data_IF_421971980741
#
_entry.id   IF_421971980741
#
_cell.length_a   1.000
_cell.length_b   1.000
_cell.length_c   1.000
_cell.angle_alpha   90.00
_cell.angle_beta   90.00
_cell.angle_gamma   90.00
#
_symmetry.space_group_name_H-M   'P 1'
#
loop_
_entity.id
_entity.type
_entity.pdbx_description
1 polymer ?
#
# COMPACT_ATOMS: atom_id res chain seq x y z
N UNK A 1 5.12 -13.31 2.41
CA UNK A 1 3.92 -14.17 1.89
C UNK A 1 2.34 -13.98 2.59
N UNK A 2 1.56 -13.54 1.97
CA UNK A 2 0.30 -13.55 2.70
C UNK A 2 -0.85 -14.07 2.24
N UNK A 3 -1.46 -15.53 3.14
CA UNK A 3 -2.20 -15.57 2.52
C UNK A 3 -3.81 -15.57 3.82
N UNK A 4 -5.07 -15.71 2.48
CA UNK A 4 -6.36 -15.43 2.75
C UNK A 4 -6.73 -17.05 3.30
N UNK A 5 -7.52 -17.31 4.17
CA UNK A 5 -7.85 -18.88 3.87
C UNK A 5 -9.31 -18.91 4.61
N UNK A 6 -10.45 -19.01 3.79
CA UNK A 6 -11.77 -19.31 3.90
C UNK A 6 -12.35 -17.60 4.70
N UNK A 7 -11.39 -16.46 3.90
CA UNK A 7 -11.93 -14.92 4.72
C UNK A 7 -12.87 -14.68 4.55
N UNK A 8 -14.12 -14.12 5.43
CA UNK A 8 -15.61 -13.46 5.27
C UNK A 8 -15.22 -12.40 6.23
N UNK A 9 -15.98 -11.12 5.70
CA UNK A 9 -16.07 -9.85 6.43
C UNK A 9 -17.59 -9.44 6.14
N UNK A 10 -18.03 -9.70 7.32
CA UNK A 10 -20.02 -8.96 7.35
C UNK A 10 -19.86 -7.59 8.27
N UNK A 11 -20.26 -6.41 8.05
CA UNK A 11 -20.92 -5.55 8.74
C UNK A 11 -22.37 -5.91 8.91
N UNK A 12 -22.93 -5.99 10.22
CA UNK A 12 -24.19 -6.34 10.56
C UNK A 12 -24.93 -7.50 9.72
N UNK A 13 -26.18 -7.16 8.81
CA UNK A 13 -26.43 -7.79 8.08
C UNK A 13 -26.07 -8.11 6.79
N UNK A 14 -24.77 -7.33 6.43
CA UNK A 14 -23.95 -7.65 4.99
C UNK A 14 -22.95 -7.73 4.71
N UNK A 15 -22.82 -8.85 4.12
CA UNK A 15 -21.76 -9.77 3.72
C UNK A 15 -21.21 -8.70 2.18
N UNK A 16 -19.58 -8.25 3.03
CA UNK A 16 -18.69 -7.55 2.00
C UNK A 16 -18.11 -8.67 1.30
N UNK A 17 -17.75 -9.94 1.89
CA UNK A 17 -16.57 -10.46 1.60
C UNK A 17 -16.95 -11.86 2.20
N UNK A 18 -16.68 -12.88 1.10
CA UNK A 18 -17.36 -14.12 0.99
C UNK A 18 -16.28 -15.39 1.15
N UNK A 19 -15.79 -15.95 1.92
CA UNK A 19 -15.08 -17.71 1.49
C UNK A 19 -13.75 -17.06 0.54
N UNK A 20 -12.94 -16.06 1.00
CA UNK A 20 -11.84 -15.46 0.70
C UNK A 20 -10.45 -16.33 0.77
N UNK A 21 -10.11 -16.66 -0.87
CA UNK A 21 -9.08 -18.16 -0.63
C UNK A 21 -7.72 -16.95 -1.68
N UNK A 22 -6.66 -16.46 -1.13
CA UNK A 22 -5.81 -16.08 -2.31
C UNK A 22 -4.43 -15.94 -1.10
N UNK A 23 -3.51 -16.46 -2.08
CA UNK A 23 -2.17 -16.31 -1.63
C UNK A 23 -1.24 -15.43 -2.37
N UNK A 24 -0.30 -14.37 -1.84
CA UNK A 24 0.45 -13.68 -2.34
C UNK A 24 1.82 -13.82 -1.96
N UNK A 25 2.62 -14.08 -2.71
CA UNK A 25 4.14 -14.94 -2.94
C UNK A 25 4.72 -13.15 -2.56
N UNK A 26 6.03 -13.67 -1.88
CA UNK A 26 7.06 -12.75 -1.38
C UNK A 26 7.76 -12.45 -3.11
N UNK A 27 7.58 -10.71 -2.89
CA UNK A 27 8.23 -9.71 -4.22
C UNK A 27 6.96 -9.91 -5.49
N UNK A 28 6.18 -10.12 -4.84
CA UNK A 28 4.79 -10.78 -6.20
C UNK A 28 4.03 -8.96 -6.19
N UNK A 29 4.04 -8.44 -7.05
CA UNK A 29 3.10 -6.94 -7.01
C UNK A 29 1.65 -7.53 -7.49
N UNK A 30 0.75 -7.71 -6.66
CA UNK A 30 -0.14 -8.09 -6.97
C UNK A 30 -1.85 -6.95 -7.01
N UNK A 31 -2.46 -7.17 -8.16
CA UNK A 31 -3.60 -5.83 -8.16
C UNK A 31 -4.90 -6.23 -7.83
N UNK A 32 -5.65 -5.99 -7.14
CA UNK A 32 -6.97 -6.22 -6.51
C UNK A 32 -8.19 -5.46 -7.61
N UNK A 33 -8.91 -5.74 -8.66
CA UNK A 33 -9.34 -4.90 -9.19
C UNK A 33 -10.92 -5.77 -9.19
N UNK A 34 -11.78 -4.02 -9.48
CA UNK A 34 -13.48 -4.75 -9.23
C UNK A 34 -14.23 -3.47 -9.50
N UNK A 35 -15.46 -3.45 -9.55
CA UNK A 35 -16.25 -2.21 -9.12
C UNK A 35 -16.75 -1.84 -8.09
N UNK A 36 -16.80 -0.71 -7.96
CA UNK A 36 -16.71 -0.05 -6.10
C UNK A 36 -17.67 -0.65 -5.59
N UNK A 37 -17.35 -0.74 -4.35
CA UNK A 37 -17.93 -1.53 -3.42
C UNK A 37 -17.79 -3.09 -3.60
N UNK A 38 -17.07 -3.83 -4.15
CA UNK A 38 -17.26 -4.85 -3.69
C UNK A 38 -16.03 -5.73 -3.01
N UNK A 39 -15.63 -4.97 -1.96
CA UNK A 39 -14.49 -4.86 -0.84
C UNK A 39 -13.24 -5.01 -1.04
N UNK A 40 -12.82 -4.47 -2.52
CA UNK A 40 -11.30 -4.28 -2.18
C UNK A 40 -10.44 -3.74 -1.12
N UNK A 41 -10.86 -2.24 -0.89
CA UNK A 41 -10.29 -1.39 0.04
C UNK A 41 -10.68 -2.42 1.57
N UNK A 42 -11.57 -2.68 1.59
CA UNK A 42 -11.88 -3.68 3.07
C UNK A 42 -10.57 -4.75 3.39
N UNK A 43 -10.39 -5.75 1.67
CA UNK A 43 -9.80 -6.98 2.03
C UNK A 43 -8.09 -6.30 2.38
N UNK A 44 -7.90 -5.45 1.79
CA UNK A 44 -6.46 -4.64 1.80
C UNK A 44 -6.39 -3.98 3.01
N UNK A 45 -7.48 -3.63 3.82
CA UNK A 45 -7.37 -3.29 5.39
C UNK A 45 -7.21 -3.75 6.50
N UNK A 46 -8.02 -5.41 6.12
CA UNK A 46 -7.36 -6.73 6.47
C UNK A 46 -6.12 -7.25 6.76
N UNK A 47 -5.77 -7.07 5.89
CA UNK A 47 -3.83 -7.35 5.71
C UNK A 47 -3.05 -6.50 6.96
N UNK A 48 -3.11 -5.36 7.24
CA UNK A 48 -2.50 -4.77 8.27
C UNK A 48 -3.55 -4.31 9.25
N UNK A 49 -4.98 -5.21 9.75
CA UNK A 49 -5.49 -5.44 10.70
C UNK A 49 -6.21 -4.03 11.08
N UNK A 50 -6.42 -3.12 10.08
CA UNK A 50 -7.35 -2.02 10.50
C UNK A 50 -8.58 -2.19 10.74
N UNK A 51 -8.83 -3.82 10.21
CA UNK A 51 -10.06 -4.24 10.14
C UNK A 51 -10.16 -5.53 10.47
N UNK A 52 -10.28 -6.40 11.24
CA UNK A 52 -10.44 -7.83 11.79
C UNK A 52 -11.21 -8.47 10.95
N UNK A 53 -11.06 -9.56 10.48
CA UNK A 53 -12.25 -10.64 9.54
C UNK A 53 -13.42 -10.83 10.30
N UNK A 54 -14.01 -11.10 10.05
CA UNK A 54 -15.46 -12.07 10.53
C UNK A 54 -15.07 -13.40 11.00
N UNK A 55 -14.87 -13.86 9.80
CA UNK A 55 -14.73 -15.45 9.70
C UNK A 55 -12.98 -15.81 9.03
N UNK A 56 -12.69 -16.82 9.19
CA UNK A 56 -11.45 -17.07 8.51
C UNK A 56 -9.78 -16.55 9.27
N UNK A 57 -9.03 -16.88 8.72
CA UNK A 57 -7.93 -16.37 8.75
C UNK A 57 -6.79 -15.71 7.60
N UNK A 58 -5.78 -15.01 8.19
CA UNK A 58 -5.14 -14.18 7.42
C UNK A 58 -4.19 -14.37 7.82
N UNK A 59 -2.82 -14.98 7.19
CA UNK A 59 -1.41 -15.30 7.46
C UNK A 59 -0.50 -14.93 6.96
N UNK A 60 0.51 -13.68 7.91
CA UNK A 60 1.57 -13.20 6.79
C UNK A 60 2.51 -13.72 7.43
N UNK A 61 3.58 -14.60 6.48
CA UNK A 61 4.91 -15.62 6.84
C UNK A 61 4.31 -16.95 7.80
N UNK A 62 3.45 -17.23 7.35
CA UNK A 62 3.37 -18.55 8.02
C UNK A 62 1.95 -18.00 9.93
N UNK A 63 2.28 -16.21 10.12
CA UNK A 63 1.88 -16.45 11.50
C UNK A 63 0.68 -15.88 11.06
N UNK A 64 -0.32 -16.21 11.94
CA UNK A 64 -1.99 -15.50 11.92
C UNK A 64 -1.76 -13.86 12.46
N UNK A 65 -1.76 -12.77 11.78
CA UNK A 65 -2.33 -11.33 12.10
C UNK A 65 -3.07 -11.02 13.52
N UNK A 66 -3.98 -12.19 13.45
CA UNK A 66 -4.51 -12.05 15.30
C UNK A 66 -3.45 -12.05 16.28
N UNK A 67 -3.08 -12.98 16.02
CA UNK A 67 -1.50 -13.65 17.02
C UNK A 67 -1.01 -12.02 17.45
N UNK A 68 -0.36 -11.25 16.52
CA UNK A 68 0.46 -10.44 16.10
C UNK A 68 0.08 -9.35 17.06
N UNK A 69 0.83 -8.45 17.51
CA UNK A 69 1.01 -6.96 18.07
C UNK A 69 0.41 -6.19 16.96
N UNK A 70 -0.61 -5.16 17.01
CA UNK A 70 -1.22 -5.01 15.78
C UNK A 70 -0.46 -3.74 15.61
N UNK A 71 0.45 -2.69 16.49
CA UNK A 71 1.31 -1.71 15.81
C UNK A 71 2.61 -2.21 15.14
N UNK A 72 3.18 -3.04 16.14
CA UNK A 72 3.94 -3.73 15.78
C UNK A 72 4.50 -4.56 13.82
N UNK A 73 2.83 -4.88 13.77
CA UNK A 73 2.39 -5.22 12.17
C UNK A 73 2.62 -4.28 11.65
N UNK A 74 1.84 -3.09 11.83
CA UNK A 74 1.40 -2.24 10.89
C UNK A 74 3.15 -1.44 10.59
N UNK A 75 3.90 -1.23 11.61
CA UNK A 75 5.34 -0.47 11.59
C UNK A 75 5.40 -0.69 10.50
N UNK A 76 6.08 -2.77 10.26
CA UNK A 76 6.21 -3.64 9.33
C UNK A 76 5.86 -3.75 8.17
N UNK A 77 4.70 -2.58 7.73
CA UNK A 77 3.98 -2.63 6.89
C UNK A 77 3.89 -1.06 5.81
N UNK A 78 4.08 -0.80 4.85
CA UNK A 78 4.07 0.23 4.38
C UNK A 78 2.51 0.41 3.73
N UNK A 79 1.73 1.42 3.79
CA UNK A 79 0.53 1.79 3.50
C UNK A 79 0.28 3.09 2.67
N UNK A 80 0.02 3.13 1.70
CA UNK A 80 -0.44 4.39 0.74
C UNK A 80 -1.87 4.85 0.66
N UNK A 81 -2.94 5.45 1.21
CA UNK A 81 -3.91 5.24 1.19
C UNK A 81 -4.57 6.68 -0.22
N UNK A 82 -5.57 6.22 -0.24
CA UNK A 82 -6.10 6.57 -1.56
C UNK A 82 -6.49 8.56 -1.88
N UNK A 83 -6.36 9.31 -0.45
CA UNK A 83 -6.28 10.59 -0.45
C UNK A 83 -4.65 10.23 0.02
N UNK A 84 -3.46 11.27 0.02
CA UNK A 84 -2.52 11.55 0.06
C UNK A 84 -2.53 11.37 1.69
N UNK A 85 -2.69 11.36 2.51
CA UNK A 85 -3.01 11.60 3.74
C UNK A 85 -1.78 11.94 4.34
N UNK A 86 -1.19 13.00 4.08
CA UNK A 86 0.51 13.77 4.30
C UNK A 86 -0.56 14.74 5.78
N UNK A 87 0.15 14.78 6.93
CA UNK A 87 0.11 15.82 7.72
C UNK A 87 0.18 16.79 7.74
N UNK A 88 -1.08 18.03 6.84
CA UNK A 88 -0.80 19.04 6.67
C UNK A 88 0.44 20.05 7.47
N UNK A 89 0.16 20.11 8.58
CA UNK A 89 0.95 20.60 9.29
C UNK A 89 2.58 20.40 10.06
N UNK A 90 2.76 19.65 8.89
CA UNK A 90 4.06 19.18 9.27
C UNK A 90 4.91 19.25 7.63
N UNK A 91 6.19 19.33 7.89
CA UNK A 91 6.99 19.76 6.53
C UNK A 91 6.97 17.78 5.97
N UNK A 92 7.57 18.24 4.74
CA UNK A 92 7.85 16.76 3.90
C UNK A 92 8.87 15.76 4.78
N UNK A 93 9.95 16.50 5.21
CA UNK A 93 10.48 15.72 6.10
C UNK A 93 10.13 14.91 7.20
N UNK A 94 9.35 15.68 8.45
CA UNK A 94 8.39 15.19 9.52
C UNK A 94 7.24 13.86 8.91
N UNK A 95 6.90 14.42 7.48
CA UNK A 95 5.68 13.60 7.25
C UNK A 95 6.90 11.89 6.74
N UNK A 96 7.87 11.96 6.27
CA UNK A 96 8.58 10.80 6.04
C UNK A 96 9.39 9.91 7.31
N UNK A 97 9.54 11.01 7.85
CA UNK A 97 10.20 10.49 8.95
C UNK A 97 9.58 10.30 10.68
N UNK A 98 8.36 10.13 10.32
CA UNK A 98 7.59 10.21 11.51
C UNK A 98 7.37 8.41 12.29
N UNK A 99 7.43 7.54 11.11
CA UNK A 99 7.42 6.20 11.84
C UNK A 99 8.84 5.85 11.88
N UNK A 100 9.48 6.49 11.61
CA UNK A 100 11.06 5.79 12.01
C UNK A 100 11.40 6.86 13.45
N UNK A 101 10.77 7.59 13.44
CA UNK A 101 11.02 8.22 15.20
C UNK A 101 10.07 7.61 15.89
N UNK A 102 8.74 7.34 15.56
CA UNK A 102 8.09 6.48 16.37
C UNK A 102 8.59 4.88 17.02
N UNK A 103 9.43 4.54 15.61
CA UNK A 103 10.24 3.16 15.98
C UNK A 103 11.50 3.14 16.82
N UNK A 104 11.90 4.47 17.07
CA UNK A 104 13.16 4.93 17.35
C UNK A 104 14.31 4.56 16.96
N UNK A 105 14.41 4.95 15.77
CA UNK A 105 15.59 4.36 14.86
C UNK A 105 16.51 5.48 15.17
N UNK A 106 18.01 5.76 15.16
CA UNK A 106 19.12 6.40 15.10
C UNK A 106 18.64 7.62 14.65
N UNK A 107 19.50 8.64 14.57
CA UNK A 107 18.95 10.31 13.69
C UNK A 107 19.94 9.77 12.69
N UNK A 108 20.72 9.57 12.64
CA UNK A 108 21.70 9.50 11.82
C UNK A 108 20.78 8.65 10.40
N UNK A 109 20.68 7.54 10.82
CA UNK A 109 20.14 6.34 9.80
C UNK A 109 18.58 6.99 9.61
N UNK A 110 17.54 7.41 10.30
CA UNK A 110 16.86 8.49 9.80
C UNK A 110 16.72 8.82 8.64
N UNK A 111 17.95 10.05 8.62
CA UNK A 111 18.37 11.32 7.98
C UNK A 111 18.72 10.94 6.70
N UNK A 112 19.64 9.45 6.42
CA UNK A 112 20.07 8.74 5.55
C UNK A 112 19.11 7.98 4.60
N UNK A 113 18.18 7.78 5.58
CA UNK A 113 16.88 6.96 4.55
C UNK A 113 15.85 8.05 3.85
N UNK A 114 15.45 9.39 4.52
CA UNK A 114 15.17 10.11 4.60
C UNK A 114 15.23 11.06 2.65
N UNK A 115 17.13 10.57 2.49
CA UNK A 115 17.03 11.50 1.09
C UNK A 115 17.47 10.46 0.53
N UNK A 116 17.62 8.97 0.98
CA UNK A 116 17.32 7.66 -0.43
C UNK A 116 15.99 7.84 -0.75
N UNK A 117 14.99 8.52 0.39
CA UNK A 117 13.61 8.06 0.04
C UNK A 117 13.25 9.32 -1.24
N UNK A 118 13.63 10.23 -1.23
CA UNK A 118 13.31 11.64 -1.87
C UNK A 118 13.79 11.38 -2.81
N UNK A 119 15.14 10.79 -3.39
CA UNK A 119 16.11 10.17 -4.85
C UNK A 119 15.39 9.30 -5.58
N UNK A 120 14.51 8.41 -4.13
CA UNK A 120 14.07 7.06 -4.86
C UNK A 120 12.36 7.34 -5.93
N UNK A 121 11.74 8.92 -4.80
CA UNK A 121 10.92 9.27 -5.75
C UNK A 121 11.00 10.32 -6.62
N UNK A 122 11.77 10.83 -7.18
CA UNK A 122 12.18 11.58 -8.29
C UNK A 122 12.18 13.25 -7.92
N UNK A 123 12.37 12.99 -5.88
CA UNK A 123 12.08 14.50 -5.35
C UNK A 123 13.45 15.54 -4.95
N UNK A 124 13.54 16.39 -5.65
CA UNK A 124 15.02 17.23 -5.07
C UNK A 124 14.54 17.09 -3.33
N UNK A 125 15.41 17.09 -2.82
CA UNK A 125 16.16 17.43 -0.93
C UNK A 125 15.46 18.57 -1.05
N UNK A 126 15.39 19.93 -1.75
CA UNK A 126 15.31 21.40 -0.92
C UNK A 126 13.26 21.24 -0.75
N UNK A 127 12.63 20.28 -1.31
CA UNK A 127 11.47 19.81 -0.89
C UNK A 127 11.04 18.87 0.87
N UNK A 128 12.44 19.00 1.21
CA UNK A 128 11.99 18.28 2.41
C UNK A 128 11.72 19.22 3.40
N UNK A 129 11.66 20.54 3.65
CA UNK A 129 11.50 21.77 4.42
C UNK A 129 10.26 22.74 3.78
N UNK A 130 9.60 22.12 3.07
CA UNK A 130 8.08 22.60 2.43
C UNK A 130 7.09 21.79 3.29
N UNK A 131 5.86 22.40 2.99
CA UNK A 131 4.62 21.74 3.62
C UNK A 131 3.84 21.25 2.25
N UNK A 132 3.22 19.99 2.83
CA UNK A 132 1.97 19.49 1.40
C UNK A 132 1.34 20.58 0.96
N UNK A 133 0.84 21.33 1.28
CA UNK A 133 0.07 22.61 0.58
C UNK A 133 0.65 23.45 -0.83
N UNK A 134 2.32 23.48 -0.26
CA UNK A 134 2.75 23.75 -1.32
C UNK A 134 3.90 23.19 -2.67
N UNK A 135 3.02 21.80 -2.61
CA UNK A 135 3.40 20.66 -3.13
C UNK A 135 1.83 20.61 -4.41
N UNK A 136 2.65 20.08 -5.41
CA UNK A 136 1.30 19.73 -6.84
C UNK A 136 0.88 18.01 -6.08
N UNK A 137 -0.16 17.54 -6.57
CA UNK A 137 -0.88 16.41 -6.28
C UNK A 137 -0.30 15.41 -6.43
N UNK A 138 0.55 15.49 -7.66
CA UNK A 138 1.62 14.33 -7.66
C UNK A 138 2.64 14.38 -6.94
N UNK A 139 3.16 15.57 -6.40
CA UNK A 139 4.66 15.60 -5.56
C UNK A 139 3.97 15.17 -4.15
N UNK A 140 2.77 15.38 -3.77
CA UNK A 140 2.07 15.08 -2.38
C UNK A 140 2.05 13.01 -2.61
N UNK A 141 1.46 12.91 -3.79
CA UNK A 141 1.65 11.24 -3.92
C UNK A 141 2.83 10.95 -3.47
N UNK A 142 3.96 11.36 -4.20
CA UNK A 142 5.43 11.05 -4.15
C UNK A 142 5.43 10.57 -2.89
N UNK A 143 5.58 11.75 -2.54
CA UNK A 143 5.65 12.00 -1.03
C UNK A 143 4.77 10.43 0.04
N UNK A 144 4.04 10.56 0.11
CA UNK A 144 3.19 9.42 0.32
C UNK A 144 3.56 8.00 0.04
N UNK A 145 4.55 7.88 -1.49
CA UNK A 145 5.08 6.58 -1.55
C UNK A 145 6.37 6.49 -0.77
N UNK A 146 6.95 8.03 -0.51
CA UNK A 146 8.31 7.74 0.43
C UNK A 146 8.06 7.41 1.74
N UNK A 147 7.40 8.06 2.03
CA UNK A 147 6.82 7.44 3.68
C UNK A 147 6.41 6.13 3.77
N UNK A 148 5.42 5.61 3.35
CA UNK A 148 5.12 4.11 3.19
C UNK A 148 6.55 3.05 2.88
N UNK A 149 7.87 3.68 2.29
CA UNK A 149 8.67 2.90 2.07
C UNK A 149 9.81 3.45 3.64
N UNK A 150 9.34 4.64 4.22
CA UNK A 150 10.52 4.69 4.98
C UNK A 150 10.94 3.98 6.20
N UNK A 151 10.19 2.75 6.97
CA UNK A 151 11.08 1.41 8.02
C UNK A 151 11.16 0.57 6.53
N UNK A 152 11.84 0.91 5.43
CA UNK A 152 12.09 -0.46 4.41
C UNK A 152 10.57 -2.13 4.62
N UNK A 153 9.65 -1.89 4.54
CA UNK A 153 9.12 -2.72 4.75
C UNK A 153 8.66 -3.85 3.59
N UNK A 154 8.64 -4.98 3.98
CA UNK A 154 8.51 -6.22 3.43
C UNK A 154 7.26 -6.19 2.36
N UNK A 155 6.02 -5.87 3.03
CA UNK A 155 4.77 -5.53 2.51
C UNK A 155 4.38 -3.88 2.37
N UNK A 156 3.88 -3.87 0.98
CA UNK A 156 3.37 -2.34 0.84
C UNK A 156 1.74 -2.67 0.33
N UNK A 157 0.94 -1.46 0.96
CA UNK A 157 -0.51 -1.71 0.58
C UNK A 157 -0.40 -0.74 0.00
N UNK A 158 -1.60 -0.57 -1.09
CA UNK A 158 -1.96 0.38 -1.97
C UNK A 158 -3.20 0.48 -1.98
N UNK A 159 -3.98 1.80 -1.72
CA UNK A 159 -5.11 2.10 -2.09
C UNK A 159 -5.30 3.11 -3.10
N UNK A 160 -5.89 2.70 -4.38
CA UNK A 160 -6.17 3.76 -5.11
C UNK A 160 -5.26 4.91 -5.39
N UNK A 161 -3.65 4.97 -5.30
CA UNK A 161 -2.97 5.88 -4.69
C UNK A 161 -2.88 6.64 -6.24
N UNK A 162 -3.13 6.54 -7.50
CA UNK A 162 -3.10 7.14 -8.34
C UNK A 162 -4.48 7.71 -9.40
N UNK A 163 -5.36 7.79 -8.43
CA UNK A 163 -6.92 8.23 -8.99
C UNK A 163 -7.17 9.12 -9.01
N UNK A 164 -6.75 10.24 -7.97
CA UNK A 164 -6.73 11.74 -7.78
C UNK A 164 -5.33 12.46 -9.25
N UNK A 165 -4.65 11.74 -9.40
CA UNK A 165 -3.93 11.91 -10.79
C UNK A 165 -4.01 12.64 -12.24
N UNK A 166 -3.73 13.54 -12.80
CA UNK A 166 -3.85 13.81 -14.09
C UNK A 166 -3.06 12.32 -14.97
N UNK A 167 -3.26 12.31 -16.25
CA UNK A 167 -3.22 11.17 -17.10
C UNK A 167 -1.54 11.08 -17.24
N UNK A 168 -0.96 12.09 -16.91
CA UNK A 168 0.50 12.29 -17.98
C UNK A 168 1.56 11.41 -16.38
N UNK A 169 0.76 12.32 -15.30
CA UNK A 169 1.74 12.07 -13.86
C UNK A 169 0.97 10.64 -13.35
N UNK A 170 0.13 10.29 -13.84
CA UNK A 170 0.08 8.89 -13.51
C UNK A 170 0.57 7.82 -13.94
N UNK A 171 0.70 8.12 -15.37
CA UNK A 171 1.43 7.14 -16.37
C UNK A 171 3.14 7.33 -15.72
N UNK A 172 3.26 7.90 -15.14
CA UNK A 172 4.94 8.65 -15.27
C UNK A 172 5.02 7.96 -13.89
N UNK A 173 4.19 8.01 -12.56
CA UNK A 173 4.15 7.57 -11.72
C UNK A 173 4.12 5.78 -11.34
N UNK A 174 3.39 5.00 -12.67
CA UNK A 174 3.75 3.92 -12.85
C UNK A 174 4.56 3.39 -13.47
N UNK A 175 5.08 4.12 -14.17
CA UNK A 175 6.27 3.75 -14.68
C UNK A 175 7.44 3.40 -13.56
N UNK A 176 7.30 4.53 -12.88
CA UNK A 176 8.57 4.54 -11.49
C UNK A 176 8.09 3.79 -10.93
N UNK A 177 6.63 2.96 -10.34
CA UNK A 177 6.62 1.52 -9.17
C UNK A 177 6.85 0.43 -9.74
N UNK A 178 6.58 0.30 -11.33
CA UNK A 178 7.32 -0.65 -11.80
C UNK A 178 8.70 -1.17 -11.73
N UNK A 179 9.34 -0.06 -12.22
CA UNK A 179 10.88 0.40 -11.94
C UNK A 179 11.39 -0.10 -10.47
N UNK A 180 10.57 0.45 -9.56
CA UNK A 180 11.37 0.26 -7.92
C UNK A 180 11.01 -1.05 -7.78
N UNK A 181 9.71 -1.66 -7.91
CA UNK A 181 9.47 -2.62 -7.66
C UNK A 181 10.41 -4.14 -7.89
N UNK A 182 11.11 -3.53 -9.60
CA UNK A 182 11.89 -4.79 -10.32
C UNK A 182 13.04 -4.64 -9.39
N UNK A 183 13.87 -3.31 -8.85
CA UNK A 183 14.83 -3.26 -7.83
C UNK A 183 14.61 -3.92 -6.86
N UNK A 184 13.71 -3.48 -5.89
CA UNK A 184 13.29 -3.72 -4.61
C UNK A 184 12.57 -4.99 -4.42
N UNK A 185 12.08 -5.69 -5.11
CA UNK A 185 11.23 -6.84 -4.77
C UNK A 185 10.42 -6.97 -3.82
N UNK A 186 9.78 -5.94 -3.28
CA UNK A 186 9.08 -6.03 -2.07
C UNK A 186 7.71 -6.77 -2.70
N UNK A 187 6.59 -7.39 -1.71
CA UNK A 187 5.77 -7.67 -1.61
C UNK A 187 4.24 -6.17 -2.09
N UNK A 188 3.64 -6.24 -3.23
CA UNK A 188 3.00 -4.96 -2.89
C UNK A 188 1.43 -5.79 -3.60
N UNK A 189 0.77 -5.21 -2.61
CA UNK A 189 -0.77 -5.28 -2.82
C UNK A 189 -1.67 -3.39 -2.82
N UNK A 190 -1.70 -3.54 -4.83
CA UNK A 190 -2.15 -2.44 -4.99
C UNK A 190 -3.99 -2.57 -5.16
N UNK A 191 -4.88 -1.82 -4.94
CA UNK A 191 -6.31 -1.60 -5.36
C UNK A 191 -6.01 -0.40 -6.56
N UNK A 192 -7.05 -1.01 -8.08
CA UNK A 192 -7.57 -0.15 -8.26
C UNK A 192 -8.92 -0.83 -8.97
N UNK A 193 -9.33 0.99 -9.59
CA UNK A 193 -10.98 0.53 -10.66
C UNK A 193 -10.21 0.62 -12.07
N UNK A 194 -9.13 0.83 -12.62
CA UNK A 194 -8.56 0.67 -13.69
C UNK A 194 -8.12 -0.43 -14.45
N UNK A 195 -8.57 -1.25 -15.03
CA UNK A 195 -7.99 -1.84 -15.87
C UNK A 195 -6.43 -1.93 -16.69
N UNK A 196 -6.50 -0.63 -17.48
CA UNK A 196 -5.13 -0.26 -18.15
C UNK A 196 -4.39 -0.24 -16.77
N UNK A 197 -4.40 0.27 -15.60
CA UNK A 197 -3.29 0.63 -15.01
C UNK A 197 -2.94 -0.68 -14.20
N UNK A 198 -3.69 -1.74 -14.25
CA UNK A 198 -3.59 -3.45 -13.12
C UNK A 198 -3.05 -3.92 -14.33
N UNK A 199 -3.21 -3.72 -15.39
CA UNK A 199 -2.53 -5.05 -17.17
C UNK A 199 -0.97 -4.46 -16.98
N UNK A 200 -0.51 -2.75 -16.79
CA UNK A 200 0.06 -1.96 -16.86
C UNK A 200 1.60 -2.59 -15.77
N UNK A 201 0.85 -2.55 -14.46
CA UNK A 201 1.99 -2.62 -13.58
C UNK A 201 1.91 -4.40 -12.67
N UNK A 202 0.55 -5.26 -12.95
CA UNK A 202 0.75 -6.38 -12.26
C UNK A 202 1.61 -7.06 -12.26
N UNK A 203 2.58 -8.42 -11.88
CA UNK A 203 2.34 -9.37 -11.46
C UNK A 203 1.05 -10.45 -12.08
N UNK A 204 0.29 -10.27 -11.11
CA UNK A 204 -0.63 -11.22 -10.98
C UNK A 204 -2.38 -10.02 -10.74
N UNK A 205 -3.01 -9.95 -11.31
CA UNK A 205 -4.65 -9.83 -11.25
C UNK A 205 -5.74 -10.43 -10.49
N UNK A 206 -5.95 -10.04 -9.35
CA UNK A 206 -6.92 -10.50 -8.95
C UNK A 206 -8.31 -9.99 -9.06
N UNK A 207 -9.08 -10.51 -9.50
CA UNK A 207 -10.84 -9.76 -9.86
C UNK A 207 -11.73 -9.96 -9.47
N UNK A 208 -11.90 -9.05 -8.57
CA UNK A 208 -13.36 -9.08 -7.04
C UNK A 208 -14.65 -8.59 -7.54
N UNK A 209 -15.55 -9.40 -7.15
CA UNK A 209 -16.98 -8.90 -7.43
C UNK A 209 -18.09 -9.70 -6.76
N UNK A 210 -18.67 -8.50 -6.04
CA UNK A 210 -19.77 -9.02 -5.05
C UNK A 210 -19.52 -9.88 -4.02
N UNK A 211 -17.83 -9.43 -3.28
CA UNK A 211 -17.47 -10.18 -2.52
C UNK A 211 -16.88 -11.66 -2.50
N UNK A 212 -16.49 -11.94 -3.72
CA UNK A 212 -15.36 -12.86 -4.13
C UNK A 212 -14.16 -12.58 -5.39
N UNK A 213 -13.84 -13.42 -5.23
CA UNK A 213 -12.37 -13.31 -6.57
C UNK A 213 -13.32 -14.68 -7.24
N UNK A 214 -13.29 -14.08 -8.46
CA UNK A 214 -13.64 -14.42 -9.82
C UNK A 214 -12.66 -15.13 -10.55
N UNK A 215 -11.59 -14.77 -10.14
CA UNK A 215 -10.12 -14.88 -11.04
C UNK A 215 -9.20 -14.23 -10.58
N UNK A 216 -8.02 -14.88 -11.01
CA UNK A 216 -6.39 -15.06 -10.59
C UNK A 216 -5.52 -15.11 -11.96
N UNK A 217 -5.40 -13.79 -11.89
CA UNK A 217 -4.63 -14.02 -13.59
C UNK A 217 -3.37 -13.98 -13.61
N UNK A 218 -2.46 -14.56 -13.97
CA UNK A 218 -0.71 -14.46 -13.79
C UNK A 218 -0.46 -13.70 -15.27
N UNK A 219 0.15 -12.46 -15.20
CA UNK A 219 1.00 -12.17 -16.32
C UNK A 219 2.39 -11.85 -16.45
#
# INVERSE_FOLDING_TARGET
>A
MIQFINVSKAYKQHNVLENINLSINEGELVVLIGPSGCGKTTLLKMINRLIDPTAGQILINGTDIIAQDPIELRRNMGYVIQQTGLFVHMTVRENIEIVPHLAKLPQDEIVERTVKLMEMVGLPQEFLDRYPNHLSGGQQQRIGVARAFAMDPGIILMDEPFSALDPITRSQLQDELVNLQAKLRKTIVFVTHDMDEAVKIADRICILHSGDILRNVKY
#
